data_IF_665894349742
#
_entry.id   IF_665894349742
#
_cell.length_a   1.000
_cell.length_b   1.000
_cell.length_c   1.000
_cell.angle_alpha   90.00
_cell.angle_beta   90.00
_cell.angle_gamma   90.00
#
_symmetry.space_group_name_H-M   'P 1'
#
loop_
_entity.id
_entity.type
_entity.pdbx_description
1 polymer ?
#
# COMPACT_ATOMS: atom_id res chain seq x y z
N UNK A 1 17.55 -9.40 12.35
CA UNK A 1 17.07 -7.68 13.33
C UNK A 1 17.64 -6.81 12.50
N UNK A 2 16.89 -6.13 11.72
CA UNK A 2 17.19 -4.98 10.96
C UNK A 2 17.04 -3.79 11.89
N UNK A 3 17.98 -2.99 11.37
CA UNK A 3 19.07 -2.00 12.83
C UNK A 3 18.31 -0.48 12.65
N UNK A 4 17.24 -0.54 13.61
CA UNK A 4 16.78 -0.02 13.61
C UNK A 4 17.05 1.12 14.03
N UNK A 5 18.51 1.53 14.56
CA UNK A 5 19.02 2.68 14.93
C UNK A 5 19.35 3.86 13.54
N UNK A 6 20.20 2.40 12.50
CA UNK A 6 20.36 3.39 11.12
C UNK A 6 19.33 3.50 10.14
N UNK A 7 17.86 3.04 10.38
CA UNK A 7 16.79 3.54 9.43
C UNK A 7 16.32 4.62 10.32
N UNK A 8 16.20 5.16 11.89
CA UNK A 8 15.89 6.37 12.51
C UNK A 8 17.06 7.63 12.31
N UNK A 9 18.64 7.55 12.06
CA UNK A 9 19.20 8.22 11.07
C UNK A 9 19.02 8.66 10.22
N UNK A 10 18.42 7.78 8.78
CA UNK A 10 17.59 8.17 7.54
C UNK A 10 16.71 9.27 7.79
N UNK A 11 15.39 9.00 8.23
CA UNK A 11 14.00 9.52 8.48
C UNK A 11 14.42 11.43 8.73
N UNK A 12 15.08 11.12 9.48
CA UNK A 12 15.53 12.80 10.23
C UNK A 12 16.19 13.68 9.09
N UNK A 13 16.77 13.03 8.19
CA UNK A 13 17.31 14.14 7.01
C UNK A 13 16.70 14.00 5.61
N UNK A 14 15.27 13.77 5.07
CA UNK A 14 14.80 13.45 4.02
C UNK A 14 13.43 14.20 4.42
N UNK A 15 13.12 15.35 3.50
CA UNK A 15 11.93 16.18 3.55
C UNK A 15 10.66 15.36 3.56
N UNK A 16 9.55 15.37 4.06
CA UNK A 16 8.07 15.02 3.96
C UNK A 16 7.54 14.94 2.49
N UNK A 17 8.06 16.06 1.61
CA UNK A 17 7.89 16.23 -0.12
C UNK A 17 8.53 15.28 -0.77
N UNK A 18 9.93 14.87 0.18
CA UNK A 18 10.65 13.91 -1.08
C UNK A 18 10.29 12.41 -1.76
N UNK A 19 10.64 12.10 -3.00
CA UNK A 19 9.72 10.88 -3.37
C UNK A 19 10.46 9.58 -2.55
N UNK A 20 11.52 9.54 -1.83
CA UNK A 20 12.35 8.54 -0.51
C UNK A 20 11.68 9.20 0.32
N UNK A 21 10.63 9.64 1.25
CA UNK A 21 10.18 9.96 2.26
C UNK A 21 9.39 8.65 2.67
N UNK A 22 8.80 8.07 1.92
CA UNK A 22 8.63 6.44 1.99
C UNK A 22 9.18 5.34 1.32
N UNK A 23 9.29 3.98 2.08
CA UNK A 23 9.90 3.01 1.75
C UNK A 23 9.22 1.88 1.82
N UNK A 24 9.60 0.72 0.92
CA UNK A 24 8.75 -0.45 1.68
C UNK A 24 8.60 -0.87 2.96
N UNK A 25 10.16 -0.53 4.14
CA UNK A 25 9.73 -1.16 5.13
C UNK A 25 9.03 -0.22 6.16
N UNK A 26 7.98 0.83 5.47
CA UNK A 26 6.96 1.99 6.04
C UNK A 26 5.63 0.94 5.75
N UNK A 27 5.22 0.29 4.98
CA UNK A 27 4.32 -0.69 4.70
C UNK A 27 4.27 -1.52 5.96
N UNK A 28 3.45 -1.59 6.91
CA UNK A 28 2.82 -2.38 7.79
C UNK A 28 2.30 -3.66 7.55
N UNK A 29 1.10 -3.50 6.81
CA UNK A 29 0.10 -3.69 6.07
C UNK A 29 -0.51 -4.18 4.55
N UNK A 30 0.02 -5.01 3.73
CA UNK A 30 -0.98 -4.70 2.58
C UNK A 30 -2.15 -5.16 2.73
N UNK A 31 -2.77 -4.24 2.11
CA UNK A 31 -4.30 -4.04 1.48
C UNK A 31 -5.12 -5.09 0.79
N UNK A 32 -5.77 -6.08 0.64
CA UNK A 32 -6.57 -6.52 -0.15
C UNK A 32 -7.88 -6.75 -0.10
N UNK A 33 -8.56 -6.74 -1.01
CA UNK A 33 -10.21 -6.56 -1.37
C UNK A 33 -10.63 -7.64 -2.30
N UNK A 34 -11.35 -8.54 -2.29
CA UNK A 34 -11.32 -9.76 -3.46
C UNK A 34 -12.90 -9.63 -3.19
N UNK A 35 -13.57 -9.69 -4.52
CA UNK A 35 -14.72 -9.65 -5.09
C UNK A 35 -15.09 -10.74 -5.92
N UNK A 36 -15.66 -11.44 -5.99
CA UNK A 36 -16.68 -12.81 -7.22
C UNK A 36 -17.75 -12.74 -8.21
N UNK A 37 -17.47 -12.51 -9.07
CA UNK A 37 -18.38 -11.85 -10.13
C UNK A 37 -18.96 -13.27 -10.79
N UNK A 38 -20.03 -13.45 -11.00
CA UNK A 38 -20.76 -15.37 -11.28
C UNK A 38 -21.26 -14.35 -12.60
N UNK A 39 -21.50 -13.46 -13.08
CA UNK A 39 -22.03 -13.19 -14.26
C UNK A 39 -21.09 -12.22 -15.00
N UNK A 40 -21.30 -12.31 -15.88
CA UNK A 40 -20.57 -11.23 -16.78
C UNK A 40 -21.81 -10.52 -17.75
N UNK A 41 -21.10 -9.22 -18.96
CA UNK A 41 -22.01 -8.01 -18.90
C UNK A 41 -23.18 -8.23 -19.43
N UNK A 42 -23.60 -9.08 -20.06
CA UNK A 42 -24.71 -9.90 -20.74
C UNK A 42 -25.07 -10.86 -20.03
N UNK A 43 -24.95 -10.64 -18.80
CA UNK A 43 -25.69 -11.79 -17.58
C UNK A 43 -25.26 -13.26 -17.96
N UNK A 44 -24.39 -13.77 -18.60
CA UNK A 44 -24.32 -14.81 -18.72
C UNK A 44 -23.56 -15.93 -17.75
N UNK A 45 -23.58 -17.09 -17.61
CA UNK A 45 -22.23 -17.76 -16.62
C UNK A 45 -20.96 -17.11 -17.20
N UNK A 46 -20.49 -16.06 -16.24
CA UNK A 46 -18.97 -15.98 -16.59
C UNK A 46 -18.62 -15.79 -15.14
N UNK A 47 -17.56 -16.84 -14.30
CA UNK A 47 -17.13 -16.38 -13.20
C UNK A 47 -16.05 -16.34 -12.70
N UNK A 48 -15.32 -14.86 -12.39
CA UNK A 48 -14.44 -14.34 -12.32
C UNK A 48 -14.15 -13.69 -10.86
N UNK A 49 -12.97 -13.57 -10.67
CA UNK A 49 -12.09 -13.10 -9.47
C UNK A 49 -11.47 -11.75 -9.20
N UNK A 50 -11.87 -10.45 -9.40
CA UNK A 50 -11.41 -9.01 -9.26
C UNK A 50 -10.60 -9.21 -7.99
N UNK A 51 -9.29 -8.74 -7.74
CA UNK A 51 -8.60 -8.94 -6.48
C UNK A 51 -8.21 -7.15 -6.61
N UNK A 52 -7.94 -6.72 -5.78
CA UNK A 52 -7.11 -4.80 -5.87
C UNK A 52 -6.41 -5.07 -4.53
N UNK A 53 -5.25 -4.98 -4.66
CA UNK A 53 -4.17 -5.23 -3.73
C UNK A 53 -4.10 -3.69 -3.53
N UNK A 54 -3.77 -3.27 -2.62
CA UNK A 54 -3.22 -1.93 -1.94
C UNK A 54 -1.91 -2.19 -1.22
N UNK A 55 -1.14 -0.76 -0.74
CA UNK A 55 -0.09 -1.00 0.31
C UNK A 55 -0.58 -0.80 1.23
N UNK A 56 -1.90 -0.94 1.49
CA UNK A 56 -2.50 -0.99 3.01
C UNK A 56 -2.21 0.18 3.71
N UNK A 57 -2.03 -0.22 5.26
CA UNK A 57 -1.48 0.23 5.87
C UNK A 57 -0.16 0.89 6.51
N UNK A 58 0.11 2.34 6.99
CA UNK A 58 1.53 2.48 6.92
C UNK A 58 1.91 3.39 8.48
N UNK A 59 2.91 2.91 8.98
CA UNK A 59 3.45 3.49 10.04
C UNK A 59 4.00 4.70 9.86
N UNK A 60 3.24 5.77 8.58
CA UNK A 60 3.71 7.18 8.18
C UNK A 60 2.16 7.65 8.30
N UNK A 61 2.16 9.27 8.48
CA UNK A 61 1.09 9.34 8.09
C UNK A 61 1.48 10.31 6.80
N UNK A 62 0.77 9.71 5.64
CA UNK A 62 0.56 10.42 4.46
C UNK A 62 -0.17 12.20 4.66
N UNK A 63 0.39 12.98 4.19
CA UNK A 63 -0.25 14.37 3.73
C UNK A 63 -0.14 14.35 2.19
N UNK A 64 -1.26 14.31 1.93
CA UNK A 64 -1.42 14.89 0.35
C UNK A 64 -1.64 16.08 0.47
N UNK A 65 -0.43 16.77 -0.24
CA UNK A 65 -0.48 18.23 -0.54
C UNK A 65 -1.86 17.95 -1.81
N UNK A 66 -2.92 18.42 -1.79
CA UNK A 66 -3.56 18.96 -2.87
C UNK A 66 -3.31 20.38 -3.18
#
# INVERSE_FOLDING_TARGET
MQNISKKNKRINKISKSSKYYFTDSDILHYGLISVIHTFGRDLKWNPHIHAIVSLGGFNKILILKT
#
